data_IF_308596342051
#
_entry.id   IF_308596342051
#
_cell.length_a   1.000
_cell.length_b   1.000
_cell.length_c   1.000
_cell.angle_alpha   90.00
_cell.angle_beta   90.00
_cell.angle_gamma   90.00
#
_symmetry.space_group_name_H-M   'P 1'
#
loop_
_entity.id
_entity.type
_entity.pdbx_description
1 polymer ?
#
# COMPACT_ATOMS: atom_id res chain seq x y z
N UNK A 1 6.60 35.42 29.63
CA UNK A 1 7.55 34.91 28.73
C UNK A 1 6.82 32.97 28.18
N UNK A 2 6.80 32.80 26.61
CA UNK A 2 6.07 32.08 26.46
C UNK A 2 6.92 30.79 26.86
N UNK A 3 5.67 29.38 27.66
CA UNK A 3 5.79 27.92 28.01
C UNK A 3 5.89 27.56 26.10
N UNK A 4 6.81 27.66 25.28
CA UNK A 4 6.22 27.04 24.13
C UNK A 4 6.43 25.45 24.52
N UNK A 5 4.90 24.93 24.42
CA UNK A 5 4.41 23.51 24.42
C UNK A 5 5.23 22.82 23.06
N UNK A 6 6.37 22.32 23.33
CA UNK A 6 6.75 21.82 22.33
C UNK A 6 6.34 19.88 22.19
N UNK A 7 4.93 20.51 21.02
CA UNK A 7 4.87 19.37 20.83
C UNK A 7 5.16 18.18 20.06
N UNK A 8 6.13 17.14 20.63
CA UNK A 8 6.83 16.53 20.54
C UNK A 8 5.91 15.20 19.17
N UNK A 9 5.63 15.68 18.47
CA UNK A 9 5.45 14.79 17.59
C UNK A 9 7.18 13.97 16.97
N UNK A 10 6.50 12.94 17.75
CA UNK A 10 7.74 11.33 17.26
C UNK A 10 7.77 11.33 15.80
N UNK A 11 9.19 11.24 15.12
CA UNK A 11 9.44 10.61 14.21
C UNK A 11 8.31 8.98 13.92
N UNK A 12 8.05 9.57 12.93
CA UNK A 12 7.33 7.85 11.76
C UNK A 12 8.47 7.73 11.17
N UNK A 13 8.52 6.29 11.53
CA UNK A 13 9.87 4.96 10.57
C UNK A 13 8.64 4.91 9.11
N UNK A 14 8.63 5.22 8.31
CA UNK A 14 8.45 4.98 6.62
C UNK A 14 8.81 4.03 5.90
N UNK A 15 8.57 2.69 5.77
CA UNK A 15 9.57 1.85 5.44
C UNK A 15 8.76 1.67 3.97
N UNK A 16 9.58 1.82 3.03
CA UNK A 16 9.44 1.44 1.83
C UNK A 16 9.58 0.59 1.59
N UNK A 17 9.15 -0.57 0.55
CA UNK A 17 9.54 -1.91 -0.55
C UNK A 17 8.84 -2.13 -1.67
N UNK A 18 9.88 -2.35 -2.54
CA UNK A 18 9.26 -2.43 -3.91
C UNK A 18 9.73 -3.81 -4.66
N UNK A 19 9.39 -4.77 -4.82
CA UNK A 19 9.84 -5.59 -6.16
C UNK A 19 10.37 -5.16 -7.36
N UNK A 20 11.87 -5.35 -7.61
CA UNK A 20 12.40 -4.47 -9.02
C UNK A 20 13.83 -5.40 -9.28
N UNK A 21 13.73 -6.05 -10.52
CA UNK A 21 14.98 -6.69 -11.37
C UNK A 21 15.91 -5.50 -11.83
N UNK A 22 17.16 -5.03 -10.61
CA UNK A 22 18.07 -4.04 -11.60
C UNK A 22 19.15 -4.98 -12.49
N UNK A 23 19.96 -4.04 -13.59
CA UNK A 23 20.77 -4.70 -14.51
C UNK A 23 22.27 -4.65 -13.10
N UNK A 24 23.23 -5.47 -13.88
CA UNK A 24 24.80 -5.31 -13.17
C UNK A 24 25.00 -4.16 -13.23
N UNK A 25 25.56 -3.10 -11.84
CA UNK A 25 25.67 -1.97 -11.31
C UNK A 25 24.85 -1.11 -11.41
N UNK A 26 23.77 -1.43 -11.66
CA UNK A 26 22.32 -0.52 -11.23
C UNK A 26 21.75 -0.82 -10.31
N UNK A 27 21.17 0.34 -9.27
CA UNK A 27 20.81 0.33 -8.16
C UNK A 27 19.21 0.63 -7.79
N UNK A 28 18.62 0.94 -7.14
CA UNK A 28 17.21 1.38 -6.59
C UNK A 28 16.96 2.75 -6.30
N UNK A 29 17.05 3.78 -5.79
CA UNK A 29 16.33 4.70 -5.05
C UNK A 29 15.17 5.18 -4.84
N UNK A 30 14.71 6.18 -3.90
CA UNK A 30 13.39 6.97 -3.54
C UNK A 30 14.31 8.51 -3.61
N UNK A 31 13.18 9.09 -4.46
CA UNK A 31 13.46 10.40 -4.69
C UNK A 31 11.99 11.09 -4.26
N UNK A 32 12.32 12.80 -3.61
CA UNK A 32 10.79 12.78 -3.29
C UNK A 32 11.08 14.59 -2.72
N UNK A 33 9.46 15.27 -3.05
CA UNK A 33 10.04 16.73 -2.52
C UNK A 33 10.66 17.00 -1.25
N UNK A 34 10.57 16.21 -0.13
CA UNK A 34 11.56 16.62 1.50
C UNK A 34 12.91 16.27 1.23
N UNK A 35 13.57 16.66 2.11
CA UNK A 35 14.85 16.85 2.35
C UNK A 35 15.84 15.47 2.14
N UNK A 36 14.91 15.06 2.74
CA UNK A 36 15.54 13.79 2.89
C UNK A 36 15.17 12.61 2.11
N UNK A 37 14.29 12.86 0.94
CA UNK A 37 14.31 12.11 0.02
C UNK A 37 15.13 13.13 -1.52
N UNK A 38 15.88 14.14 -1.10
CA UNK A 38 16.75 14.24 -1.95
C UNK A 38 15.89 15.97 -2.98
N UNK A 39 15.13 15.95 -2.34
CA UNK A 39 13.97 17.61 -3.08
C UNK A 39 13.84 17.41 -4.73
N UNK A 40 13.84 16.14 -5.02
CA UNK A 40 13.65 15.97 -6.63
C UNK A 40 15.31 15.94 -7.22
N UNK A 41 16.11 15.74 -6.48
CA UNK A 41 17.60 15.85 -7.13
C UNK A 41 17.88 13.79 -6.72
N UNK A 42 18.06 13.55 -8.02
CA UNK A 42 18.14 12.16 -8.16
C UNK A 42 19.72 11.54 -7.53
N UNK A 43 20.87 12.43 -7.36
CA UNK A 43 21.96 11.93 -7.01
C UNK A 43 21.98 12.30 -5.53
N UNK A 44 21.21 13.22 -4.67
CA UNK A 44 20.62 13.07 -3.47
C UNK A 44 19.33 12.40 -3.11
N UNK A 45 18.64 11.49 -3.95
CA UNK A 45 17.64 10.06 -3.87
C UNK A 45 18.12 9.82 -3.16
N UNK A 46 17.14 8.67 -1.95
CA UNK A 46 17.80 7.79 -0.73
C UNK A 46 17.93 6.87 -1.18
N UNK A 47 19.02 5.97 -1.52
CA UNK A 47 19.36 4.73 -1.68
C UNK A 47 18.66 3.32 -0.92
N UNK A 48 18.02 2.53 -1.27
CA UNK A 48 17.36 1.49 -1.31
C UNK A 48 18.47 0.26 -1.23
N UNK A 49 18.11 -0.63 -0.14
CA UNK A 49 19.08 -1.55 0.00
C UNK A 49 18.22 -2.86 -1.01
N UNK A 50 19.20 -4.01 -1.81
CA UNK A 50 18.31 -5.14 -2.30
C UNK A 50 18.38 -6.30 -0.54
N UNK A 51 17.25 -6.81 -0.88
CA UNK A 51 16.53 -7.66 0.08
C UNK A 51 16.73 -9.25 -0.96
N UNK A 52 16.55 -10.22 -0.34
CA UNK A 52 16.08 -11.63 -1.41
C UNK A 52 14.87 -11.27 -1.54
N UNK A 53 14.63 -12.05 -2.81
CA UNK A 53 13.64 -12.22 -3.59
C UNK A 53 12.97 -10.68 -4.71
N UNK A 54 14.59 -10.42 -4.84
CA UNK A 54 14.34 -9.16 -5.38
C UNK A 54 13.72 -7.54 -5.17
N UNK A 55 13.59 -7.76 -3.92
CA UNK A 55 13.05 -6.42 -3.23
C UNK A 55 13.75 -5.36 -2.85
N UNK A 56 13.68 -4.48 -3.55
CA UNK A 56 14.17 -3.18 -2.92
C UNK A 56 13.67 -2.21 -1.26
N UNK A 57 14.33 -2.22 -0.16
CA UNK A 57 13.80 -1.49 1.20
C UNK A 57 14.37 -0.45 0.85
N UNK A 58 13.96 0.52 1.59
CA UNK A 58 14.56 1.94 2.09
C UNK A 58 13.55 2.13 3.58
N UNK A 59 14.27 2.94 4.73
CA UNK A 59 13.71 3.85 5.64
C UNK A 59 13.81 4.89 5.92
N UNK A 60 12.89 5.64 6.05
CA UNK A 60 12.57 7.46 6.63
C UNK A 60 11.93 7.93 7.24
N UNK A 61 12.79 8.59 8.05
CA UNK A 61 12.05 9.20 9.51
C UNK A 61 10.87 10.28 8.85
N UNK A 62 10.25 10.81 8.81
CA UNK A 62 9.11 11.64 8.60
C UNK A 62 8.68 12.10 9.86
N UNK A 63 9.02 13.58 9.88
CA UNK A 63 8.05 14.41 11.65
C UNK A 63 7.00 14.83 11.15
N UNK A 64 6.66 15.22 9.79
CA UNK A 64 5.17 15.97 9.63
C UNK A 64 3.63 14.97 8.87
N UNK A 65 2.91 14.75 9.95
CA UNK A 65 1.48 14.60 9.05
C UNK A 65 1.15 14.94 7.95
N UNK A 66 0.51 14.76 7.20
CA UNK A 66 0.45 15.36 5.66
C UNK A 66 0.84 13.82 4.64
N UNK A 67 0.81 15.00 3.40
CA UNK A 67 1.09 13.69 2.28
C UNK A 67 2.43 14.17 1.73
N UNK A 68 3.07 13.48 1.37
CA UNK A 68 4.45 12.40 1.33
C UNK A 68 4.16 12.25 -0.55
N UNK A 69 5.33 13.15 -1.26
CA UNK A 69 5.16 13.11 -2.94
C UNK A 69 6.71 12.36 -2.89
N UNK A 70 6.58 11.11 -3.73
CA UNK A 70 7.98 10.08 -4.14
C UNK A 70 7.95 9.58 -5.16
N UNK A 71 8.85 8.87 -5.72
CA UNK A 71 8.82 8.14 -6.99
C UNK A 71 10.23 7.36 -6.32
N UNK A 72 10.29 6.44 -7.50
CA UNK A 72 11.47 5.51 -7.24
C UNK A 72 12.41 5.47 -9.12
N UNK A 73 13.78 5.47 -8.93
CA UNK A 73 14.75 5.70 -9.81
C UNK A 73 15.64 4.64 -10.17
N UNK A 74 15.60 4.11 -11.05
CA UNK A 74 17.19 3.45 -11.01
C UNK A 74 18.45 4.12 -11.67
N UNK A 75 19.33 4.03 -11.07
CA UNK A 75 20.43 4.57 -10.94
C UNK A 75 21.73 3.68 -11.16
N UNK A 76 22.27 4.11 -12.38
CA UNK A 76 24.00 3.50 -12.21
C UNK A 76 24.60 3.83 -10.95
N UNK A 77 26.11 3.09 -10.73
CA UNK A 77 26.68 3.37 -9.91
C UNK A 77 27.54 4.64 -9.27
N UNK A 78 27.42 5.20 -10.70
CA UNK A 78 28.29 7.15 -10.42
C UNK A 78 27.07 7.95 -10.67
N UNK A 79 25.63 7.38 -9.88
CA UNK A 79 24.80 8.04 -9.83
C UNK A 79 23.74 8.69 -10.84
N UNK A 80 24.08 8.62 -12.20
CA UNK A 80 23.64 9.00 -13.19
C UNK A 80 22.20 8.11 -13.58
N UNK A 81 21.18 8.72 -13.80
CA UNK A 81 19.75 8.05 -13.99
C UNK A 81 19.41 7.11 -14.71
N UNK A 82 19.76 6.07 -14.69
CA UNK A 82 19.09 5.50 -16.17
C UNK A 82 17.53 4.84 -16.11
N UNK A 83 16.55 5.03 -15.41
CA UNK A 83 15.77 4.74 -15.38
C UNK A 83 14.83 5.56 -14.18
N UNK A 84 13.11 6.14 -14.76
CA UNK A 84 12.29 6.11 -13.78
C UNK A 84 11.16 5.49 -13.61
N UNK A 85 10.53 5.35 -12.62
CA UNK A 85 9.32 4.23 -12.48
C UNK A 85 8.31 4.91 -13.47
N UNK A 86 7.89 3.93 -14.13
CA UNK A 86 6.55 4.56 -14.67
C UNK A 86 5.36 5.23 -14.32
N UNK A 87 4.52 6.13 -15.33
CA UNK A 87 3.66 6.58 -14.03
C UNK A 87 3.81 8.53 -13.46
N UNK A 88 3.10 8.52 -13.01
CA UNK A 88 2.81 10.04 -11.87
C UNK A 88 3.73 9.78 -10.67
N UNK A 89 3.67 10.74 -10.09
CA UNK A 89 4.48 10.32 -8.55
C UNK A 89 3.68 9.60 -7.75
N UNK A 90 4.20 8.55 -6.80
CA UNK A 90 3.64 8.03 -5.91
C UNK A 90 3.11 8.81 -4.78
N UNK A 91 1.74 8.97 -4.13
CA UNK A 91 1.22 9.84 -2.77
C UNK A 91 0.89 8.68 -2.04
N UNK A 92 2.11 8.97 -0.40
CA UNK A 92 1.38 8.48 0.58
C UNK A 92 1.30 9.87 1.88
N UNK A 93 -0.59 9.31 2.16
CA UNK A 93 -0.98 10.31 2.93
C UNK A 93 -1.03 9.58 4.54
N UNK A 94 -0.41 10.32 5.33
CA UNK A 94 -0.03 9.80 6.71
C UNK A 94 -1.30 10.54 7.68
N UNK A 95 -2.09 9.77 8.45
CA UNK A 95 -3.15 10.50 9.21
C UNK A 95 -2.31 11.65 10.27
N UNK A 96 -3.02 12.69 10.28
CA UNK A 96 -2.56 14.01 11.00
C UNK A 96 -2.73 13.74 12.53
N UNK A 97 -2.13 13.44 13.32
CA UNK A 97 -2.36 13.70 14.67
C UNK A 97 -2.30 12.16 15.52
N UNK A 98 -2.28 11.32 14.48
CA UNK A 98 -2.32 10.17 14.83
C UNK A 98 -0.94 9.52 15.71
N UNK A 99 -0.95 8.59 16.78
CA UNK A 99 0.50 8.35 17.12
C UNK A 99 1.07 7.03 16.11
N UNK A 100 1.48 7.51 14.95
CA UNK A 100 2.14 6.42 14.48
C UNK A 100 3.56 6.32 14.76
N UNK A 101 4.07 4.89 14.49
CA UNK A 101 5.31 4.50 14.90
C UNK A 101 6.04 4.20 13.76
N UNK A 102 5.22 3.55 12.67
CA UNK A 102 5.69 3.03 11.73
C UNK A 102 4.54 2.85 10.40
N UNK A 103 5.28 3.28 9.43
CA UNK A 103 4.13 3.17 7.72
C UNK A 103 5.08 2.25 6.41
N UNK A 104 4.59 0.69 6.65
CA UNK A 104 4.80 0.16 5.68
C UNK A 104 4.49 0.30 4.59
N UNK A 105 4.76 0.66 3.25
CA UNK A 105 4.69 1.05 2.26
C UNK A 105 4.88 -0.04 0.84
N UNK A 106 4.57 -0.91 0.49
CA UNK A 106 4.39 -1.86 -0.77
C UNK A 106 3.54 -1.52 -2.10
N UNK A 107 5.35 -1.04 -2.60
CA UNK A 107 4.76 -0.33 -4.04
C UNK A 107 5.07 -1.53 -4.97
N UNK A 108 4.95 -1.15 -6.03
CA UNK A 108 4.91 -2.21 -7.73
C UNK A 108 5.24 -1.07 -8.89
N UNK A 109 6.22 -1.84 -9.43
CA UNK A 109 7.14 -1.09 -10.93
C UNK A 109 5.93 -0.25 -11.85
N UNK A 110 5.16 -1.27 -12.03
CA UNK A 110 4.32 -0.85 -13.06
C UNK A 110 3.00 -0.22 -12.83
N UNK A 111 2.76 0.40 -11.83
CA UNK A 111 1.71 1.27 -11.29
C UNK A 111 0.73 0.55 -10.64
N UNK A 112 0.43 -0.85 -10.60
CA UNK A 112 -0.32 -1.59 -9.93
C UNK A 112 -0.74 -0.99 -8.57
N UNK A 113 -1.01 -1.76 -7.54
CA UNK A 113 -1.41 -1.07 -6.00
C UNK A 113 -0.27 -0.98 -4.93
N UNK A 114 0.04 0.45 -4.95
CA UNK A 114 0.50 0.84 -3.08
C UNK A 114 -0.31 -0.16 -2.21
N UNK A 115 0.05 -0.90 -1.51
CA UNK A 115 -0.17 -1.29 0.03
C UNK A 115 0.45 -0.51 0.78
N UNK A 116 -0.55 0.13 2.01
CA UNK A 116 0.01 0.71 3.18
C UNK A 116 -0.18 0.01 4.35
N UNK A 117 0.68 -0.65 5.24
CA UNK A 117 0.25 -0.68 7.06
C UNK A 117 0.49 -0.12 7.94
N UNK A 118 0.03 0.40 8.69
CA UNK A 118 -0.11 1.61 9.52
C UNK A 118 0.24 0.70 10.55
N UNK A 119 1.42 0.71 11.53
CA UNK A 119 2.16 0.33 12.84
C UNK A 119 1.43 1.37 13.94
N UNK A 120 0.84 1.80 14.50
CA UNK A 120 0.47 2.26 15.82
C UNK A 120 0.91 1.37 16.75
N UNK A 121 1.60 2.30 17.90
CA UNK A 121 2.11 1.96 19.59
C UNK A 121 1.25 2.02 20.18
N UNK A 122 0.83 0.06 20.66
CA UNK A 122 -0.15 -0.30 21.24
C UNK A 122 0.54 0.42 22.65
N UNK A 123 -0.61 1.33 23.38
CA UNK A 123 -0.75 1.53 25.09
C UNK A 123 -0.93 0.33 25.83
N UNK A 124 0.57 -0.11 26.20
CA UNK A 124 0.44 -2.12 26.60
C UNK A 124 -0.93 -2.32 27.40
N UNK A 125 -1.20 -3.77 26.39
CA UNK A 125 -1.59 -4.49 27.40
C UNK A 125 -0.94 -5.79 26.57
N UNK A 126 -0.27 -6.67 27.23
CA UNK A 126 0.02 -7.80 27.24
C UNK A 126 0.13 -9.21 25.80
N UNK A 127 1.01 -8.96 25.17
CA UNK A 127 1.55 -10.66 24.16
C UNK A 127 0.42 -11.37 23.92
N UNK A 128 0.08 -11.28 22.44
CA UNK A 128 -0.80 -11.88 21.91
C UNK A 128 -0.59 -13.58 21.61
N UNK A 129 -1.23 -13.84 23.04
CA UNK A 129 -1.56 -15.92 22.62
C UNK A 129 -2.22 -15.39 21.20
N UNK A 130 -2.04 -16.65 20.54
CA UNK A 130 -2.86 -17.08 19.63
C UNK A 130 -3.70 -17.35 19.64
N UNK A 131 -4.78 -16.39 19.71
CA UNK A 131 -6.22 -17.10 19.46
C UNK A 131 -6.62 -16.94 17.88
N UNK A 132 -7.01 -18.43 17.47
CA UNK A 132 -7.64 -19.12 16.15
C UNK A 132 -8.58 -17.86 16.09
N UNK A 133 -9.14 -17.15 14.72
CA UNK A 133 -10.24 -16.44 14.65
C UNK A 133 -11.63 -17.66 14.72
N UNK A 134 -12.48 -17.87 15.38
CA UNK A 134 -13.65 -18.40 15.34
C UNK A 134 -14.35 -17.57 14.09
N UNK A 135 -14.18 -18.26 12.89
CA UNK A 135 -14.87 -18.18 11.64
C UNK A 135 -16.51 -17.57 12.27
N UNK A 136 -16.70 -16.62 12.37
CA UNK A 136 -18.02 -15.99 12.07
C UNK A 136 -18.54 -16.05 10.80
N UNK A 137 -18.90 -16.77 10.26
CA UNK A 137 -19.93 -16.58 8.90
C UNK A 137 -20.57 -15.29 8.27
N UNK A 138 -19.58 -14.35 8.05
CA UNK A 138 -20.07 -13.39 7.58
C UNK A 138 -21.14 -13.14 6.09
N UNK A 139 -21.96 -13.51 6.41
CA UNK A 139 -23.32 -13.58 5.30
C UNK A 139 -22.73 -12.71 4.48
N UNK A 140 -22.18 -13.17 3.01
CA UNK A 140 -22.00 -12.95 1.55
C UNK A 140 -23.06 -11.72 1.03
N UNK A 141 -22.62 -10.79 1.99
CA UNK A 141 -23.31 -9.54 1.10
C UNK A 141 -23.04 -9.09 -0.85
N UNK A 142 -24.00 -8.62 -1.34
CA UNK A 142 -24.08 -8.92 -2.97
C UNK A 142 -22.44 -7.95 -3.26
N UNK A 143 -21.63 -8.94 -3.51
CA UNK A 143 -20.42 -8.30 -4.23
C UNK A 143 -20.18 -7.33 -5.40
N UNK A 144 -19.57 -6.37 -5.37
CA UNK A 144 -19.78 -5.64 -6.59
C UNK A 144 -19.28 -6.44 -7.85
N UNK A 145 -19.90 -5.76 -9.03
CA UNK A 145 -19.46 -6.25 -10.62
C UNK A 145 -17.78 -6.79 -10.52
N UNK A 146 -17.35 -5.75 -9.90
CA UNK A 146 -15.88 -5.81 -10.37
C UNK A 146 -15.11 -6.65 -9.50
N UNK A 147 -15.54 -6.71 -8.14
CA UNK A 147 -14.81 -7.61 -7.26
C UNK A 147 -15.05 -9.05 -7.79
N UNK A 148 -16.72 -9.48 -8.31
CA UNK A 148 -16.92 -10.54 -9.07
C UNK A 148 -16.30 -11.44 -10.07
N UNK A 149 -15.56 -10.12 -11.18
CA UNK A 149 -14.88 -10.55 -11.95
C UNK A 149 -13.09 -10.97 -11.53
N UNK A 150 -12.58 -10.21 -10.67
CA UNK A 150 -11.84 -10.68 -9.61
C UNK A 150 -11.50 -11.92 -9.31
N UNK A 151 -12.66 -12.12 -8.63
CA UNK A 151 -13.00 -13.50 -7.96
C UNK A 151 -13.01 -14.95 -9.43
N UNK A 152 -13.60 -14.33 -10.89
CA UNK A 152 -13.25 -15.39 -11.99
C UNK A 152 -11.96 -15.31 -12.11
N UNK A 153 -11.54 -14.45 -12.20
CA UNK A 153 -10.06 -14.27 -13.16
C UNK A 153 -8.98 -15.01 -11.93
N UNK A 154 -9.22 -14.93 -10.15
CA UNK A 154 -8.48 -16.19 -9.47
C UNK A 154 -9.00 -17.23 -9.92
N UNK A 155 -10.06 -17.64 -9.86
CA UNK A 155 -10.47 -19.28 -10.02
C UNK A 155 -9.87 -19.65 -11.68
N UNK A 156 -9.90 -18.79 -12.75
CA UNK A 156 -9.10 -19.14 -13.82
C UNK A 156 -7.60 -19.34 -13.58
N UNK A 157 -6.62 -18.13 -12.71
CA UNK A 157 -5.44 -18.63 -12.79
C UNK A 157 -5.00 -19.77 -12.21
N UNK A 158 -5.79 -20.52 -10.57
CA UNK A 158 -6.26 -21.44 -9.81
C UNK A 158 -5.68 -22.82 -11.37
N UNK A 159 -6.74 -22.75 -11.53
CA UNK A 159 -6.99 -24.25 -12.71
C UNK A 159 -5.64 -24.35 -14.02
N UNK A 160 -5.34 -23.36 -14.15
CA UNK A 160 -3.96 -22.79 -15.08
C UNK A 160 -2.83 -23.18 -14.16
N UNK A 161 -3.06 -22.66 -12.87
CA UNK A 161 -1.26 -23.09 -11.69
C UNK A 161 -1.69 -24.60 -11.51
N UNK A 162 -2.98 -25.39 -11.18
CA UNK A 162 -2.89 -26.72 -10.93
C UNK A 162 -2.13 -27.33 -12.58
N UNK A 163 -3.00 -27.33 -13.64
CA UNK A 163 -2.38 -27.64 -14.97
C UNK A 163 -1.21 -27.45 -15.31
N UNK A 164 -0.30 -26.38 -15.03
CA UNK A 164 0.74 -25.44 -14.98
C UNK A 164 1.58 -26.69 -13.82
N UNK A 165 1.31 -27.25 -12.89
CA UNK A 165 1.71 -28.14 -12.03
C UNK A 165 1.78 -29.45 -12.28
N UNK A 166 0.72 -29.74 -12.45
CA UNK A 166 0.62 -31.53 -13.67
C UNK A 166 1.62 -31.17 -14.68
N UNK A 167 2.84 -30.73 -15.01
CA UNK A 167 3.56 -30.39 -16.08
C UNK A 167 5.07 -31.01 -15.53
N UNK A 168 5.52 -31.93 -16.49
CA UNK A 168 6.90 -32.19 -15.54
C UNK A 168 7.85 -31.49 -15.47
N UNK A 169 8.20 -30.29 -15.50
CA UNK A 169 9.00 -29.16 -15.35
C UNK A 169 8.26 -28.06 -14.78
N UNK A 170 8.88 -27.99 -12.92
CA UNK A 170 8.39 -26.70 -12.27
C UNK A 170 8.92 -25.62 -12.76
N UNK A 171 10.08 -25.63 -12.95
CA UNK A 171 10.78 -24.57 -13.79
C UNK A 171 10.75 -23.70 -14.91
N UNK A 172 9.64 -24.49 -15.93
CA UNK A 172 9.18 -24.24 -17.41
C UNK A 172 8.95 -22.95 -17.37
N UNK A 173 9.00 -21.97 -18.34
CA UNK A 173 8.72 -20.62 -18.57
C UNK A 173 7.14 -20.95 -18.30
N UNK A 174 6.40 -21.85 -18.27
CA UNK A 174 5.00 -21.87 -18.59
C UNK A 174 4.75 -21.51 -17.43
N UNK A 175 5.08 -22.81 -15.87
CA UNK A 175 5.12 -23.05 -14.70
C UNK A 175 5.41 -21.47 -14.03
N UNK A 176 6.23 -21.08 -14.76
CA UNK A 176 6.72 -19.35 -13.49
C UNK A 176 5.45 -18.77 -14.19
N UNK A 177 4.88 -18.83 -15.22
CA UNK A 177 4.28 -17.59 -15.77
C UNK A 177 3.00 -17.78 -15.11
N UNK A 178 2.17 -19.16 -15.23
CA UNK A 178 0.99 -19.43 -13.95
C UNK A 178 1.18 -18.91 -12.95
N UNK A 179 2.10 -19.34 -12.22
CA UNK A 179 2.42 -18.89 -10.79
C UNK A 179 2.28 -17.25 -10.07
N UNK A 180 2.84 -16.50 -11.43
CA UNK A 180 3.18 -14.96 -11.85
C UNK A 180 1.63 -14.88 -12.19
N UNK A 181 0.75 -15.36 -12.70
CA UNK A 181 -0.79 -14.67 -13.46
C UNK A 181 -1.22 -15.21 -11.40
N UNK A 182 -1.11 -16.03 -11.28
CA UNK A 182 -1.67 -16.75 -9.76
C UNK A 182 -2.04 -15.46 -8.49
N UNK A 183 -0.32 -15.05 -8.60
CA UNK A 183 -0.25 -13.94 -7.72
C UNK A 183 -0.92 -13.13 -7.79
N UNK A 184 -0.81 -12.75 -9.42
CA UNK A 184 -1.17 -11.31 -9.84
C UNK A 184 -3.04 -11.43 -9.22
N UNK A 185 -3.45 -12.19 -9.92
CA UNK A 185 -4.91 -12.63 -9.53
C UNK A 185 -5.63 -12.92 -8.19
N UNK A 186 -4.68 -13.28 -7.40
CA UNK A 186 -4.83 -13.11 -5.70
C UNK A 186 -4.71 -11.83 -5.25
N UNK A 187 -3.62 -11.26 -5.69
CA UNK A 187 -3.62 -9.54 -5.16
C UNK A 187 -4.59 -8.92 -5.45
N UNK A 188 -5.00 -9.06 -6.47
CA UNK A 188 -6.17 -8.35 -7.00
C UNK A 188 -7.65 -8.63 -6.51
N UNK A 189 -8.03 -9.63 -6.98
CA UNK A 189 -9.18 -10.17 -5.92
C UNK A 189 -9.27 -9.74 -4.29
N UNK A 190 -8.13 -9.93 -3.69
CA UNK A 190 -7.99 -9.19 -1.96
C UNK A 190 -7.86 -7.78 -1.97
N UNK A 191 -7.46 -7.34 -3.22
CA UNK A 191 -7.84 -5.63 -2.92
C UNK A 191 -8.95 -5.19 -3.18
N UNK A 192 -9.83 -6.05 -4.26
CA UNK A 192 -11.20 -5.78 -4.67
C UNK A 192 -12.01 -5.92 -3.31
N UNK A 193 -12.02 -7.01 -2.67
CA UNK A 193 -12.41 -7.26 -1.02
C UNK A 193 -12.05 -6.75 0.02
N UNK A 194 -11.10 -6.03 -0.09
CA UNK A 194 -10.88 -5.10 0.88
C UNK A 194 -11.42 -3.62 0.62
N UNK A 195 -11.42 -3.39 -0.39
CA UNK A 195 -12.06 -2.20 -0.99
C UNK A 195 -13.34 -2.08 -0.48
N UNK A 196 -14.48 -3.16 -0.90
CA UNK A 196 -15.89 -3.56 -0.61
C UNK A 196 -16.00 -3.56 1.17
N UNK A 197 -15.00 -3.94 1.72
CA UNK A 197 -15.58 -3.91 2.96
C UNK A 197 -15.03 -2.55 3.73
N UNK A 198 -14.30 -1.72 3.01
CA UNK A 198 -13.68 -0.18 3.37
C UNK A 198 -15.08 0.31 3.21
N UNK A 199 -15.99 0.33 1.94
CA UNK A 199 -17.19 1.16 1.04
C UNK A 199 -18.19 1.04 2.11
N UNK A 200 -18.03 -0.42 2.80
CA UNK A 200 -20.03 -0.95 3.65
C UNK A 200 -19.17 -0.08 4.75
N UNK A 201 -18.25 -0.07 5.47
CA UNK A 201 -17.86 0.89 6.77
C UNK A 201 -18.05 2.57 6.67
N UNK A 202 -18.38 2.92 5.58
CA UNK A 202 -18.95 4.45 4.94
C UNK A 202 -20.41 4.84 5.84
N UNK A 203 -20.23 6.07 6.52
CA UNK A 203 -21.88 6.30 7.12
C UNK A 203 -22.36 6.65 5.77
N UNK A 204 -23.42 5.94 5.99
CA UNK A 204 -24.65 6.46 5.10
C UNK A 204 -24.95 7.75 4.83
N UNK A 205 -24.57 8.89 4.23
CA UNK A 205 -25.46 9.98 4.41
C UNK A 205 -26.55 10.19 4.14
N UNK A 206 -26.78 10.79 5.45
CA UNK A 206 -28.16 10.76 5.96
C UNK A 206 -29.04 11.90 5.23
N UNK A 207 -30.38 11.67 4.64
CA UNK A 207 -31.21 12.48 4.10
C UNK A 207 -31.22 13.96 4.95
N UNK A 208 -31.02 14.73 4.28
CA UNK A 208 -31.01 15.99 4.58
C UNK A 208 -32.44 16.30 4.64
N UNK A 209 -33.35 15.89 6.17
CA UNK A 209 -34.46 16.21 6.79
C UNK A 209 -34.70 17.81 5.99
N UNK A 210 -35.71 18.04 5.33
CA UNK A 210 -36.05 19.50 4.99
C UNK A 210 -37.24 19.77 5.82
N UNK A 211 -36.56 21.38 6.62
CA UNK A 211 -37.59 21.17 7.49
C UNK A 211 -39.02 22.23 7.21
N UNK A 212 -39.52 21.79 7.27
CA UNK A 212 -41.06 22.58 6.41
C UNK A 212 -41.23 22.73 8.07
N UNK A 213 -41.32 24.41 8.55
CA UNK A 213 -41.95 24.82 9.52
C UNK A 213 -43.04 25.47 9.27
N UNK A 214 -44.12 24.91 10.02
CA UNK A 214 -45.38 24.83 10.60
C UNK A 214 -45.50 26.31 11.36
N UNK A 215 -46.04 27.63 10.74
CA UNK A 215 -46.44 28.88 11.42
C UNK A 215 -47.85 28.38 11.13
N UNK A 216 -48.54 28.21 12.70
CA UNK A 216 -49.79 28.22 13.22
C UNK A 216 -49.67 29.76 13.77
N UNK A 217 -50.69 30.87 12.96
CA UNK A 217 -51.00 32.19 13.72
C UNK A 217 -52.56 32.12 13.69
N UNK A 218 -53.28 31.83 15.01
CA UNK A 218 -54.59 32.08 15.24
C UNK A 218 -54.39 33.24 16.07
N UNK A 219 -55.15 34.18 15.96
CA UNK A 219 -55.94 35.02 16.55
C UNK A 219 -56.80 36.53 15.33
#
# INVERSE_FOLDING_TARGET
>A
MHITDSCGSQPVDIRFAIPFKCHFGQHLAVIGGPRQLGQWEAAAALPMTWQQGDVWAASLAWDDGGTLEYKYVVRNDDLTVAGWKPGPNCELQLPTGSPLRAVRVWDTWDGGCQTVELEVPEAGTSKPALRRPKASGGSLGVLSKETLVALQRLAGALEAGEAAAAAADPGSPEALRADAELASATQHALAMMRAEEALGRLPRRGKARNGRGRGRGAV
#
